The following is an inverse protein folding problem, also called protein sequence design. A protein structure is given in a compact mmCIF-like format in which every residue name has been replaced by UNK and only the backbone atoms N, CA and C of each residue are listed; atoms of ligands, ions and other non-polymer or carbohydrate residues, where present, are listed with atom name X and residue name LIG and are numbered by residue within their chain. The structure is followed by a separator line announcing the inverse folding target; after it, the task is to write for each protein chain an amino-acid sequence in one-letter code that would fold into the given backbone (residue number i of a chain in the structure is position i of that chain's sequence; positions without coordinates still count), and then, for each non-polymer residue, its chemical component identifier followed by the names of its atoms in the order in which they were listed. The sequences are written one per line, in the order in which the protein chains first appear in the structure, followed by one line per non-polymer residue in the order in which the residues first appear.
data_IF_501077159734
#
_entry.id   IF_501077159734
#
_cell.length_a   1.000
_cell.length_b   1.000
_cell.length_c   1.000
_cell.angle_alpha   90.00
_cell.angle_beta   90.00
_cell.angle_gamma   90.00
#
_symmetry.space_group_name_H-M   'P 1'
#
loop_
_entity.id
_entity.type
_entity.pdbx_description
1 polymer ?
#
# COMPACT_ATOMS: atom_id res chain seq x y z
N UNK A 1 -7.87 24.00 -5.16
CA UNK A 1 -6.76 24.70 -4.73
C UNK A 1 -5.57 24.16 -5.64
N UNK A 2 -5.95 23.11 -6.19
CA UNK A 2 -4.38 22.17 -7.32
C UNK A 2 -5.39 22.70 -8.94
N UNK A 3 -4.36 23.17 -9.60
CA UNK A 3 -5.00 22.92 -10.50
C UNK A 3 -4.84 21.48 -11.48
N UNK A 4 -5.27 20.56 -11.62
CA UNK A 4 -5.85 19.42 -11.83
C UNK A 4 -4.61 19.16 -13.30
N UNK A 5 -4.93 20.15 -13.84
CA UNK A 5 -4.47 19.98 -15.19
C UNK A 5 -2.71 20.06 -15.53
N UNK A 6 -2.36 20.07 -14.42
CA UNK A 6 -0.61 19.76 -14.16
C UNK A 6 -0.19 18.67 -13.62
N UNK A 7 -1.31 18.18 -12.81
CA UNK A 7 -0.99 17.10 -11.77
C UNK A 7 -0.28 15.63 -12.82
N UNK A 8 1.23 15.14 -12.68
CA UNK A 8 1.43 14.31 -13.09
C UNK A 8 0.97 13.01 -12.86
N UNK A 9 -0.03 12.81 -11.11
CA UNK A 9 -0.45 11.80 -10.91
C UNK A 9 -1.29 12.03 -9.50
N UNK A 10 -2.48 11.64 -9.58
CA UNK A 10 -3.17 11.73 -8.56
C UNK A 10 -3.67 9.92 -7.79
N UNK A 11 -2.79 9.87 -7.22
CA UNK A 11 -2.73 8.23 -6.53
C UNK A 11 -4.09 8.31 -5.25
N UNK A 12 -4.59 7.61 -5.04
CA UNK A 12 -5.09 7.02 -4.13
C UNK A 12 -5.09 5.85 -3.20
N UNK A 13 -4.70 5.54 -2.02
CA UNK A 13 -4.74 4.23 -1.60
C UNK A 13 -6.33 3.83 -1.37
N UNK A 14 -6.44 2.19 -1.28
CA UNK A 14 -7.95 2.01 -0.78
C UNK A 14 -7.92 0.51 -0.07
N UNK A 15 -8.43 0.17 0.38
CA UNK A 15 -9.15 -1.12 1.29
C UNK A 15 -9.88 -1.68 0.40
N UNK A 16 -10.18 -3.24 0.23
CA UNK A 16 -11.03 -3.62 -0.96
C UNK A 16 -12.16 -3.82 0.09
N UNK A 17 -12.96 -3.21 1.44
CA UNK A 17 -13.64 -3.83 1.84
C UNK A 17 -14.39 -2.38 1.93
N UNK A 18 -13.95 -1.10 1.13
CA UNK A 18 -14.09 0.34 1.66
C UNK A 18 -14.60 0.74 0.61
N UNK A 19 -14.45 0.23 -0.79
CA UNK A 19 -14.21 1.00 -2.10
C UNK A 19 -15.93 0.14 -2.56
N UNK A 20 -16.21 0.90 -3.16
CA UNK A 20 -17.93 0.48 -4.09
C UNK A 20 -17.68 0.92 -5.59
N UNK A 21 -18.49 0.84 -6.28
CA UNK A 21 -18.18 1.09 -7.98
C UNK A 21 -18.79 2.60 -8.20
N UNK A 22 -19.91 3.21 -6.93
CA UNK A 22 -20.30 4.54 -6.80
C UNK A 22 -19.07 5.42 -6.73
N UNK A 23 -18.20 4.71 -5.72
CA UNK A 23 -16.73 5.89 -4.96
C UNK A 23 -16.04 5.61 -6.14
N UNK A 24 -15.34 4.31 -6.69
CA UNK A 24 -14.37 4.53 -7.76
C UNK A 24 -15.20 5.51 -9.32
N UNK A 25 -16.50 5.50 -9.84
CA UNK A 25 -17.00 6.52 -11.05
C UNK A 25 -16.90 8.40 -10.09
N UNK A 26 -16.87 8.37 -8.80
CA UNK A 26 -16.45 9.66 -8.36
C UNK A 26 -14.55 9.97 -8.71
N UNK A 27 -14.32 8.86 -8.27
CA UNK A 27 -13.15 8.59 -7.82
C UNK A 27 -12.30 9.54 -9.43
N UNK A 28 -12.47 8.67 -10.26
CA UNK A 28 -12.39 8.94 -11.99
C UNK A 28 -12.94 9.92 -11.99
N UNK A 29 -14.07 10.77 -11.74
CA UNK A 29 -14.40 11.76 -12.65
C UNK A 29 -13.65 13.02 -11.48
N UNK A 30 -13.03 12.84 -10.24
CA UNK A 30 -11.87 13.82 -9.43
C UNK A 30 -11.27 13.48 -10.19
N UNK A 31 -10.75 12.85 -11.27
CA UNK A 31 -9.53 12.67 -12.03
C UNK A 31 -7.80 11.89 -11.60
N UNK A 32 -8.49 10.91 -10.49
CA UNK A 32 -7.99 9.77 -10.19
C UNK A 32 -6.58 9.49 -11.05
N UNK A 33 -5.94 9.35 -11.13
CA UNK A 33 -5.03 8.56 -12.69
C UNK A 33 -4.58 7.20 -11.74
N UNK A 34 -3.89 6.96 -10.75
CA UNK A 34 -3.67 5.71 -9.81
C UNK A 34 -4.37 5.08 -8.84
N UNK A 35 -5.05 4.06 -8.87
CA UNK A 35 -6.19 3.27 -8.02
C UNK A 35 -4.57 2.05 -7.27
N UNK A 36 -4.53 2.05 -6.31
CA UNK A 36 -3.91 1.18 -5.14
C UNK A 36 -4.77 0.41 -4.41
N UNK A 37 -4.66 -1.25 -4.60
CA UNK A 37 -5.38 -1.66 -3.32
C UNK A 37 -4.71 -2.69 -2.62
N UNK A 38 -4.77 -2.34 -1.81
CA UNK A 38 -4.08 -2.79 -0.07
C UNK A 38 -5.10 -4.06 -0.08
N UNK A 39 -4.96 -5.12 -0.90
CA UNK A 39 -5.30 -6.28 -1.33
C UNK A 39 -4.10 -7.74 0.50
N UNK A 40 -3.25 -7.26 0.42
CA UNK A 40 -2.37 -7.36 1.51
C UNK A 40 -1.81 -9.23 1.50
N UNK A 41 -3.46 -9.90 1.05
CA UNK A 41 -2.76 -11.41 1.06
C UNK A 41 -4.51 -11.83 0.06
N UNK A 42 -4.63 -13.16 -0.72
CA UNK A 42 -5.52 -13.70 -1.31
C UNK A 42 -6.04 -15.13 -0.79
N UNK A 43 -5.48 -14.71 0.29
CA UNK A 43 -6.24 -16.25 1.36
C UNK A 43 -6.82 -15.88 2.54
N UNK A 44 -7.99 -16.30 2.39
CA UNK A 44 -9.04 -15.48 3.90
C UNK A 44 -8.96 -16.08 4.98
N UNK A 45 -8.09 -17.21 5.07
CA UNK A 45 -7.48 -17.66 6.62
C UNK A 45 -6.48 -16.68 7.42
N UNK A 46 -5.27 -16.20 5.84
CA UNK A 46 -4.50 -15.71 6.75
C UNK A 46 -4.69 -13.78 6.54
N UNK A 47 -5.64 -13.10 6.27
CA UNK A 47 -6.83 -12.21 6.13
C UNK A 47 -7.19 -12.26 7.39
N UNK A 48 -7.77 -13.38 8.18
CA UNK A 48 -8.62 -13.28 9.19
C UNK A 48 -7.37 -13.27 10.49
N UNK A 49 -6.36 -14.03 10.38
CA UNK A 49 -5.42 -14.08 11.64
C UNK A 49 -4.82 -13.03 11.42
N UNK A 50 -4.55 -12.21 10.38
CA UNK A 50 -3.99 -11.17 10.60
C UNK A 50 -5.00 -9.17 10.95
N UNK A 51 -6.32 -9.67 11.06
CA UNK A 51 -7.37 -8.49 11.55
C UNK A 51 -7.87 -8.18 10.34
N UNK A 52 -7.54 -8.67 9.22
CA UNK A 52 -8.46 -7.97 7.81
C UNK A 52 -10.09 -8.04 7.79
N UNK A 53 -10.26 -6.81 7.85
CA UNK A 53 -11.74 -7.23 7.66
C UNK A 53 -12.33 -7.39 5.77
N UNK A 54 -11.60 -7.26 5.30
CA UNK A 54 -12.08 -7.39 3.37
C UNK A 54 -11.52 -9.14 3.48
N UNK A 55 -12.54 -9.99 2.52
CA UNK A 55 -12.09 -11.31 2.40
C UNK A 55 -11.85 -11.18 0.42
N UNK A 56 -11.13 -12.37 -0.13
CA UNK A 56 -11.11 -12.34 -1.28
C UNK A 56 -12.33 -12.22 -2.03
N UNK A 57 -13.57 -12.66 -1.92
CA UNK A 57 -14.74 -12.25 -2.24
C UNK A 57 -14.79 -10.68 -2.49
N UNK A 58 -14.15 -10.08 -1.74
CA UNK A 58 -14.61 -8.48 -1.52
C UNK A 58 -13.54 -7.99 -2.70
N UNK A 59 -12.12 -8.33 -2.79
CA UNK A 59 -10.80 -8.00 -3.89
C UNK A 59 -11.73 -8.75 -4.74
N UNK A 60 -11.91 -9.83 -5.54
CA UNK A 60 -12.60 -10.07 -6.87
C UNK A 60 -14.02 -8.90 -7.39
N UNK A 61 -14.62 -8.18 -6.60
CA UNK A 61 -15.84 -7.61 -6.55
C UNK A 61 -14.89 -6.46 -7.23
N UNK A 62 -14.23 -5.88 -5.97
CA UNK A 62 -13.92 -4.21 -5.80
C UNK A 62 -13.09 -4.18 -7.69
N UNK A 63 -11.95 -5.54 -7.67
CA UNK A 63 -10.87 -5.09 -8.79
C UNK A 63 -12.09 -5.62 -10.18
N UNK A 64 -12.92 -6.01 -10.09
CA UNK A 64 -14.04 -6.57 -11.56
C UNK A 64 -14.52 -4.96 -11.59
N UNK A 65 -14.88 -4.15 -10.20
CA UNK A 65 -15.32 -3.04 -10.57
C UNK A 65 -14.04 -1.80 -11.04
N UNK A 66 -13.06 -2.26 -10.48
CA UNK A 66 -11.83 -1.18 -10.94
C UNK A 66 -11.35 -1.34 -12.44
N UNK A 67 -11.49 -2.65 -12.75
CA UNK A 67 -11.27 -2.97 -14.17
C UNK A 67 -12.09 -2.25 -14.86
N UNK A 68 -13.10 -2.09 -14.77
CA UNK A 68 -14.17 -1.24 -15.83
C UNK A 68 -14.46 -0.16 -15.24
N UNK A 69 -13.93 0.77 -14.57
CA UNK A 69 -13.93 2.08 -14.32
C UNK A 69 -12.71 2.71 -15.02
N UNK A 70 -12.58 4.08 -15.28
CA UNK A 70 -11.83 4.91 -16.06
C UNK A 70 -10.62 5.35 -15.40
N UNK A 71 -10.05 4.41 -14.41
CA UNK A 71 -9.14 4.55 -13.36
C UNK A 71 -7.75 4.41 -14.56
N UNK A 72 -6.85 4.89 -14.87
CA UNK A 72 -5.73 4.62 -15.79
C UNK A 72 -4.77 3.45 -15.37
N UNK A 73 -4.11 3.39 -14.00
CA UNK A 73 -3.58 2.98 -13.27
C UNK A 73 -3.79 2.05 -12.12
N UNK A 74 -4.08 0.35 -12.05
CA UNK A 74 -4.34 -0.37 -10.75
C UNK A 74 -2.97 -0.92 -10.40
N UNK A 75 -2.89 -1.20 -9.21
CA UNK A 75 -1.94 -1.50 -8.09
C UNK A 75 -2.93 -2.22 -7.45
N UNK A 76 -2.06 -3.17 -7.39
CA UNK A 76 -2.55 -4.23 -6.20
C UNK A 76 -1.12 -4.44 -4.93
N UNK A 77 -1.32 -4.27 -3.91
CA UNK A 77 -0.10 -3.97 -2.62
C UNK A 77 -0.25 -5.30 -1.64
N UNK A 78 0.46 -6.60 -1.96
CA UNK A 78 0.84 -7.51 -1.35
C UNK A 78 1.69 -7.43 0.04
N UNK A 79 1.34 -8.31 1.14
CA UNK A 79 2.92 -8.24 1.99
C UNK A 79 3.05 -9.84 2.32
N UNK A 80 4.16 -10.49 1.84
CA UNK A 80 5.04 -11.77 2.14
C UNK A 80 5.61 -11.88 3.54
N UNK A 81 4.99 -12.97 3.80
CA UNK A 81 5.34 -13.60 5.54
C UNK A 81 4.36 -12.66 6.21
N UNK A 82 3.39 -12.96 6.67
CA UNK A 82 2.34 -12.53 7.28
C UNK A 82 1.88 -13.71 8.16
N UNK A 83 1.38 -13.54 9.60
CA UNK A 83 1.37 -14.08 10.59
C UNK A 83 0.61 -15.54 10.27
N UNK A 84 0.93 -16.81 10.04
CA UNK A 84 0.29 -18.46 10.14
C UNK A 84 0.73 -18.35 8.14
N UNK A 85 0.92 -17.16 7.98
CA UNK A 85 1.49 -17.81 6.18
C UNK A 85 2.67 -18.59 5.81
N UNK A 86 1.94 -19.31 4.91
CA UNK A 86 2.56 -20.83 4.94
C UNK A 86 3.52 -20.60 3.30
N UNK A 87 4.63 -20.73 2.99
CA UNK A 87 4.95 -21.29 0.92
C UNK A 87 3.70 -22.05 -0.06
N UNK A 88 2.59 -22.68 1.18
CA UNK A 88 1.31 -23.10 -0.02
C UNK A 88 0.56 -22.12 0.05
N UNK A 89 0.38 -21.07 1.20
CA UNK A 89 -0.73 -19.96 1.53
C UNK A 89 0.18 -19.16 0.11
N UNK A 90 1.37 -19.00 0.69
CA UNK A 90 1.60 -17.51 -0.44
C UNK A 90 1.84 -18.32 -1.90
N UNK A 91 1.76 -19.61 -2.40
CA UNK A 91 1.94 -19.55 -3.95
C UNK A 91 0.47 -19.79 -4.16
N UNK A 92 -0.72 -20.06 -3.19
CA UNK A 92 -1.94 -19.76 -4.10
C UNK A 92 -2.41 -18.37 -4.19
N UNK A 93 -1.80 -17.17 -3.14
CA UNK A 93 -2.19 -15.79 -2.96
C UNK A 93 -0.94 -15.50 -4.64
N UNK A 94 -0.81 -16.00 -5.03
CA UNK A 94 0.60 -15.49 -6.63
C UNK A 94 -0.48 -16.13 -7.56
N UNK A 95 -0.96 -17.66 -7.77
CA UNK A 95 -1.76 -18.10 -8.35
C UNK A 95 -2.53 -17.11 -9.19
N UNK A 96 -3.57 -16.58 -7.89
CA UNK A 96 -4.45 -15.32 -7.65
C UNK A 96 -4.23 -14.56 -8.13
N UNK A 97 -3.30 -13.94 -7.98
CA UNK A 97 -2.30 -12.46 -8.32
C UNK A 97 -2.33 -12.30 -10.40
N UNK A 98 -1.98 -13.35 -10.19
CA UNK A 98 -1.37 -13.81 -11.83
C UNK A 98 -2.64 -13.55 -12.89
N UNK A 99 -3.34 -14.06 -12.30
CA UNK A 99 -4.19 -14.35 -13.16
C UNK A 99 -5.62 -12.89 -13.29
N UNK A 100 -5.18 -11.99 -12.29
CA UNK A 100 -5.88 -10.17 -11.70
C UNK A 100 -5.75 -9.36 -12.83
N UNK A 101 -4.33 -9.21 -13.49
CA UNK A 101 -3.52 -8.83 -14.21
C UNK A 101 -3.66 -7.60 -14.05
N UNK A 102 -2.79 -7.10 -12.92
CA UNK A 102 -3.12 -5.78 -12.72
C UNK A 102 -1.79 -4.99 -13.45
N UNK A 103 -1.83 -3.67 -12.97
CA UNK A 103 -0.66 -2.92 -13.94
C UNK A 103 0.54 -2.59 -13.31
N UNK A 104 0.50 -2.77 -11.94
CA UNK A 104 1.34 -2.79 -11.33
C UNK A 104 1.33 -3.62 -10.00
N UNK A 105 2.04 -4.43 -9.41
CA UNK A 105 2.10 -4.93 -8.20
C UNK A 105 3.59 -4.42 -7.01
N UNK A 106 2.97 -4.55 -5.67
CA UNK A 106 3.82 -4.31 -5.06
C UNK A 106 3.76 -5.01 -3.95
N UNK A 107 5.08 -5.32 -3.44
CA UNK A 107 5.05 -6.53 -2.57
C UNK A 107 5.90 -6.71 -1.56
N UNK A 108 5.64 -6.21 -0.07
CA UNK A 108 5.85 -5.95 0.98
C UNK A 108 6.55 -7.33 1.70
N UNK A 109 7.61 -6.98 2.65
CA UNK A 109 8.03 -8.21 3.62
C UNK A 109 7.37 -7.84 4.92
N UNK A 110 6.87 -8.37 5.45
CA UNK A 110 6.16 -8.27 6.92
C UNK A 110 7.21 -7.98 7.82
N UNK A 111 6.90 -6.69 8.09
CA UNK A 111 7.45 -6.38 9.50
C UNK A 111 6.26 -6.17 10.69
N UNK A 112 6.92 -6.49 12.13
CA UNK A 112 6.27 -6.36 13.15
C UNK A 112 6.55 -5.10 14.18
N UNK A 113 6.69 -4.04 13.40
CA UNK A 113 6.94 -2.64 13.93
C UNK A 113 6.61 -2.93 16.16
N UNK A 114 7.79 -2.61 16.83
CA UNK A 114 7.49 -2.36 18.58
C UNK A 114 6.79 -2.06 18.76
N UNK A 115 5.93 -2.41 19.80
CA UNK A 115 4.51 -1.84 20.29
C UNK A 115 3.28 -2.27 19.42
N UNK A 116 3.36 -3.18 18.39
CA UNK A 116 2.16 -3.65 17.72
C UNK A 116 1.61 -5.08 18.64
N UNK A 117 0.08 -5.17 18.54
CA UNK A 117 -0.37 -5.90 18.92
C UNK A 117 0.44 -7.50 19.08
N UNK A 118 0.64 -7.75 17.11
CA UNK A 118 1.63 -9.07 17.26
C UNK A 118 2.97 -8.42 18.13
N UNK A 119 3.74 -8.00 18.10
CA UNK A 119 4.93 -7.77 18.66
C UNK A 119 4.67 -8.17 19.83
N UNK A 120 3.32 -7.45 21.23
CA UNK A 120 3.41 -7.72 22.16
C UNK A 120 2.95 -9.49 22.00
N UNK A 121 2.18 -10.12 21.78
CA UNK A 121 1.94 -11.12 21.59
C UNK A 121 2.82 -12.23 21.09
N UNK A 122 3.68 -11.97 20.95
CA UNK A 122 5.04 -12.70 20.49
C UNK A 122 6.05 -12.83 21.70
N UNK A 123 5.88 -11.79 22.10
CA UNK A 123 6.82 -11.22 23.29
C UNK A 123 6.43 -12.44 24.92
N UNK A 124 4.86 -12.47 24.65
CA UNK A 124 3.97 -13.03 25.54
C UNK A 124 3.91 -14.71 25.11
N UNK A 125 4.51 -15.11 24.04
CA UNK A 125 4.20 -16.51 23.61
C UNK A 125 3.37 -16.90 23.48
N UNK A 126 2.50 -15.98 22.91
CA UNK A 126 1.12 -16.44 22.55
C UNK A 126 0.96 -16.65 20.99
N UNK A 127 2.23 -16.36 20.22
CA UNK A 127 1.95 -16.50 18.60
C UNK A 127 3.39 -17.84 18.56
N UNK A 128 2.46 -18.37 18.32
CA UNK A 128 3.72 -19.68 18.03
C UNK A 128 5.23 -19.06 17.21
N UNK A 129 6.43 -19.85 17.52
CA UNK A 129 8.20 -19.47 17.54
C UNK A 129 7.44 -19.51 15.93
N UNK A 130 6.77 -20.35 15.23
CA UNK A 130 6.60 -20.73 13.61
C UNK A 130 5.80 -19.42 12.45
N UNK A 131 4.83 -19.13 13.38
CA UNK A 131 3.26 -17.76 13.50
C UNK A 131 4.02 -17.05 12.91
N UNK A 132 4.95 -16.77 12.16
CA UNK A 132 5.94 -15.40 11.42
C UNK A 132 7.08 -15.99 10.94
N UNK A 133 7.27 -16.05 9.26
CA UNK A 133 8.71 -16.40 8.71
C UNK A 133 9.89 -15.73 9.06
N UNK A 134 10.76 -16.30 9.12
CA UNK A 134 11.78 -15.52 9.28
C UNK A 134 12.45 -14.68 7.76
N UNK A 135 13.29 -13.81 8.45
CA UNK A 135 13.52 -13.26 6.79
C UNK A 135 14.51 -13.54 5.37
N UNK A 136 15.20 -14.82 5.78
CA UNK A 136 15.12 -15.82 4.78
C UNK A 136 14.44 -15.89 3.86
N UNK A 137 13.45 -17.08 4.50
CA UNK A 137 11.88 -17.03 4.05
C UNK A 137 10.89 -15.88 3.37
N UNK A 138 10.89 -14.62 3.88
CA UNK A 138 10.14 -13.72 3.48
C UNK A 138 11.26 -13.19 2.22
N UNK A 139 12.25 -12.91 2.02
CA UNK A 139 13.79 -12.65 1.07
C UNK A 139 12.80 -13.67 -0.26
N UNK A 140 12.58 -15.51 0.33
CA UNK A 140 12.73 -16.18 -0.84
C UNK A 140 11.52 -15.94 -1.47
N UNK A 141 10.51 -15.80 -0.77
CA UNK A 141 9.00 -15.61 -1.23
C UNK A 141 9.23 -14.37 -1.98
N UNK A 142 9.28 -13.65 -1.74
CA UNK A 142 9.05 -12.19 -2.58
C UNK A 142 10.07 -12.40 -3.99
N UNK A 143 11.28 -12.71 -4.01
CA UNK A 143 12.07 -13.60 -4.76
C UNK A 143 10.98 -14.51 -6.10
N UNK A 144 10.19 -15.03 -5.26
CA UNK A 144 9.56 -16.12 -5.79
C UNK A 144 8.25 -15.43 -7.08
N UNK A 145 7.60 -14.02 -6.31
CA UNK A 145 6.87 -13.68 -6.91
C UNK A 145 7.23 -12.96 -7.77
N UNK A 146 8.46 -12.38 -7.59
CA UNK A 146 9.05 -11.54 -8.85
C UNK A 146 9.27 -12.07 -10.41
N UNK A 147 9.97 -13.41 -9.64
CA UNK A 147 10.00 -14.66 -10.70
C UNK A 147 9.22 -14.99 -11.55
N UNK A 148 8.19 -14.84 -10.87
CA UNK A 148 6.85 -15.30 -11.78
C UNK A 148 5.96 -14.03 -12.22
N UNK A 149 6.35 -12.82 -11.66
CA UNK A 149 5.29 -11.56 -12.43
C UNK A 149 6.35 -11.17 -13.66
N UNK A 150 7.98 -11.84 -13.52
CA UNK A 150 8.81 -11.22 -14.70
C UNK A 150 8.20 -12.34 -15.69
N UNK A 151 7.88 -13.78 -15.66
CA UNK A 151 7.31 -14.82 -16.72
C UNK A 151 6.37 -14.42 -17.34
N UNK A 152 5.34 -13.63 -16.33
CA UNK A 152 4.35 -13.00 -17.26
C UNK A 152 4.38 -11.64 -17.95
N UNK A 153 6.01 -11.41 -18.25
CA UNK A 153 5.81 -9.97 -18.75
C UNK A 153 6.16 -8.80 -18.11
N UNK A 154 6.20 -8.97 -16.62
CA UNK A 154 6.23 -7.71 -15.81
C UNK A 154 7.60 -7.28 -16.05
N UNK A 155 7.84 -5.98 -15.35
CA UNK A 155 9.44 -5.36 -15.41
C UNK A 155 9.41 -4.71 -13.72
N UNK A 156 10.40 -5.08 -13.16
CA UNK A 156 11.07 -4.84 -11.66
C UNK A 156 11.59 -3.27 -11.68
N UNK A 157 10.60 -2.01 -11.52
CA UNK A 157 11.27 -0.50 -11.51
C UNK A 157 11.37 -0.05 -9.55
N UNK A 158 11.40 -1.73 -8.94
CA UNK A 158 12.07 -1.00 -7.56
C UNK A 158 12.13 -2.60 -6.89
N UNK A 159 12.54 -2.50 -5.49
CA UNK A 159 12.81 -3.53 -5.00
C UNK A 159 11.49 -4.29 -4.20
N UNK A 160 10.49 -3.72 -4.41
CA UNK A 160 9.21 -4.18 -4.10
C UNK A 160 8.21 -3.79 -5.11
N UNK A 161 8.30 -3.48 -6.29
CA UNK A 161 7.38 -2.96 -7.23
C UNK A 161 7.87 -3.81 -8.72
N UNK A 162 7.02 -4.26 -9.18
CA UNK A 162 6.99 -4.66 -10.57
C UNK A 162 5.65 -4.20 -11.28
N UNK A 163 5.94 -3.83 -12.76
CA UNK A 163 4.95 -3.38 -13.57
C UNK A 163 4.64 -3.97 -15.11
N UNK A 164 3.67 -3.95 -15.16
CA UNK A 164 3.46 -4.77 -16.83
C UNK A 164 4.16 -3.64 -17.83
N UNK A 165 3.47 -2.76 -17.59
CA UNK A 165 4.67 -1.57 -18.85
C UNK A 165 4.75 -0.31 -18.46
N UNK A 166 5.77 -0.67 -18.24
CA UNK A 166 6.97 0.98 -17.85
C UNK A 166 6.72 1.74 -18.48
N UNK A 167 6.11 2.15 -19.49
CA UNK A 167 5.90 3.22 -20.17
C UNK A 167 4.45 3.68 -20.24
N UNK A 168 3.53 2.88 -19.43
CA UNK A 168 2.35 3.14 -19.46
C UNK A 168 1.80 3.71 -17.62
N UNK A 169 3.03 2.65 -16.88
CA UNK A 169 2.42 2.19 -15.70
C UNK A 169 3.93 2.79 -14.64
N UNK A 170 3.97 4.39 -14.22
CA UNK A 170 4.35 4.48 -13.18
C UNK A 170 4.02 5.34 -12.05
N UNK A 171 5.12 5.02 -10.64
CA UNK A 171 4.47 5.88 -9.75
C UNK A 171 5.13 6.63 -9.59
N UNK A 172 4.74 8.26 -9.55
CA UNK A 172 5.50 9.36 -9.78
C UNK A 172 5.82 10.04 -8.67
N UNK A 173 4.73 9.60 -7.64
CA UNK A 173 4.97 10.31 -6.22
C UNK A 173 6.15 9.52 -5.48
N UNK A 174 6.72 8.15 -5.54
CA UNK A 174 7.32 7.65 -5.36
C UNK A 174 8.73 7.78 -5.22
N UNK A 175 8.68 7.86 -7.13
CA UNK A 175 10.08 8.10 -7.65
C UNK A 175 10.46 9.48 -7.77
N UNK A 176 9.83 10.88 -7.42
CA UNK A 176 9.98 12.16 -7.13
C UNK A 176 10.53 11.87 -5.66
N UNK A 177 9.95 11.22 -4.88
CA UNK A 177 10.40 11.50 -3.10
C UNK A 177 11.53 10.82 -3.36
N UNK A 178 11.58 9.74 -4.17
CA UNK A 178 13.22 9.08 -3.58
C UNK A 178 14.29 9.84 -4.73
N UNK A 179 14.02 10.54 -5.57
CA UNK A 179 15.13 11.29 -6.19
C UNK A 179 14.95 12.95 -5.68
N UNK A 180 14.33 12.94 -4.07
CA UNK A 180 14.42 13.74 -3.59
C UNK A 180 14.01 15.11 -3.74
N UNK A 181 12.22 15.22 -4.60
CA UNK A 181 11.56 16.48 -4.52
C UNK A 181 11.13 16.59 -2.83
N UNK A 182 10.66 17.44 -2.63
CA UNK A 182 9.79 18.05 -1.81
C UNK A 182 8.94 17.09 -1.76
N UNK A 183 8.29 16.93 -0.34
CA UNK A 183 6.61 16.82 0.40
C UNK A 183 6.54 17.63 0.86
N UNK A 184 5.01 17.97 0.57
CA UNK A 184 4.28 18.65 1.54
C UNK A 184 3.47 17.52 2.18
N UNK A 185 3.60 17.18 3.40
CA UNK A 185 2.25 16.60 4.36
C UNK A 185 0.93 16.64 4.84
N UNK A 186 -0.08 16.89 4.45
CA UNK A 186 -1.48 17.42 5.65
C UNK A 186 -1.98 16.59 6.13
N UNK A 187 -2.49 16.60 7.05
CA UNK A 187 -3.66 16.15 8.32
C UNK A 187 -2.52 16.26 9.19
N UNK A 188 -3.14 15.01 10.30
CA UNK A 188 -2.84 14.81 11.64
C UNK A 188 -1.53 13.80 11.07
N UNK A 189 -0.17 13.49 11.81
CA UNK A 189 0.61 12.71 11.81
C UNK A 189 1.17 12.94 10.59
N UNK A 190 1.15 13.86 9.37
CA UNK A 190 1.52 13.92 8.54
C UNK A 190 3.45 14.26 8.35
N UNK A 191 3.79 13.42 7.82
CA UNK A 191 5.21 14.06 7.59
C UNK A 191 5.30 14.95 6.23
N UNK A 192 6.54 15.52 6.16
CA UNK A 192 6.68 16.72 5.05
C UNK A 192 8.59 16.29 5.33
N UNK A 193 9.10 16.85 3.93
CA UNK A 193 9.96 17.43 3.74
C UNK A 193 10.64 17.94 2.58
N UNK A 194 10.66 19.43 3.14
CA UNK A 194 11.08 20.62 2.36
C UNK A 194 12.09 21.65 2.75
N UNK A 195 12.90 21.75 1.47
CA UNK A 195 13.83 22.21 1.71
C UNK A 195 15.54 21.61 2.64
N UNK A 196 15.23 20.27 2.51
CA UNK A 196 15.96 19.89 3.51
C UNK A 196 15.74 19.43 4.77
N UNK A 197 14.55 19.96 5.39
CA UNK A 197 13.99 19.78 6.81
C UNK A 197 13.18 18.69 6.57
N UNK A 198 13.12 17.50 7.49
CA UNK A 198 11.80 16.62 8.23
C UNK A 198 11.58 17.57 9.22
N UNK A 199 10.03 17.18 8.64
CA UNK A 199 8.89 18.12 10.31
C UNK A 199 7.70 16.96 10.03
N UNK A 200 6.87 17.28 11.40
CA UNK A 200 5.68 16.42 11.33
C UNK A 200 4.54 17.03 11.84
N UNK A 201 3.75 17.07 11.65
CA UNK A 201 2.16 17.38 11.66
C UNK A 201 2.23 16.97 13.20
N UNK A 202 1.06 17.72 13.93
CA UNK A 202 0.63 17.18 15.67
C UNK A 202 -0.08 16.25 15.05
N UNK A 203 0.19 14.96 16.32
CA UNK A 203 -0.56 13.91 16.36
C UNK A 203 -2.02 13.32 16.61
N UNK A 204 -2.13 14.40 17.87
CA UNK A 204 -3.26 15.08 18.56
C UNK A 204 -4.29 15.34 17.63
N UNK A 205 -5.45 14.61 17.38
CA UNK A 205 -6.49 15.17 15.92
C UNK A 205 -6.95 16.70 16.55
N UNK A 206 -7.42 16.75 18.16
CA UNK A 206 -8.37 17.80 19.06
C UNK A 206 -7.12 19.03 18.61
N UNK A 207 -5.52 18.59 19.11
CA UNK A 207 -4.66 19.57 18.88
C UNK A 207 -4.29 20.38 17.37
N UNK A 208 -4.31 19.15 16.47
CA UNK A 208 -4.34 19.53 15.25
C UNK A 208 -5.69 20.85 14.29
N UNK A 209 -6.23 20.17 14.90
CA UNK A 209 -7.76 20.88 14.88
C UNK A 209 -7.67 22.47 15.38
N UNK A 210 -7.14 22.73 16.63
CA UNK A 210 -7.25 23.85 17.68
C UNK A 210 -6.29 24.62 16.85
N UNK A 211 -5.03 24.49 16.51
CA UNK A 211 -3.76 25.28 15.79
C UNK A 211 -4.38 25.70 14.83
N UNK A 212 -5.04 24.98 13.67
CA UNK A 212 -5.80 25.29 12.26
C UNK A 212 -6.65 26.13 12.56
N UNK A 213 -7.83 26.28 13.58
CA UNK A 213 -8.53 27.18 13.94
C UNK A 213 -8.00 28.52 14.08
N UNK A 214 -6.98 28.77 14.86
CA UNK A 214 -6.31 29.46 15.40
C UNK A 214 -5.51 30.75 14.32
N UNK A 215 -5.11 29.61 13.14
CA UNK A 215 -3.99 30.23 11.84
C UNK A 215 -3.22 29.69 12.09
N UNK A 216 -2.03 28.86 12.78
CA UNK A 216 -1.52 28.30 13.32
C UNK A 216 -1.00 27.07 12.44
N UNK A 217 0.42 27.12 11.73
CA UNK A 217 0.94 25.68 11.45
C UNK A 217 0.96 24.27 12.46
N UNK A 218 0.06 23.13 12.22
CA UNK A 218 0.25 22.23 13.28
C UNK A 218 1.54 21.37 13.56
N UNK A 219 2.48 22.02 13.50
CA UNK A 219 3.81 21.32 13.14
C UNK A 219 3.82 20.98 14.46
N UNK A 220 4.12 19.62 15.43
CA UNK A 220 4.63 19.44 16.07
C UNK A 220 6.58 19.07 16.40
N UNK A 221 6.67 18.74 15.36
CA UNK A 221 8.60 18.93 15.49
C UNK A 221 9.06 18.74 13.70
N UNK A 222 10.68 19.17 13.49
CA UNK A 222 11.54 19.06 12.55
C UNK A 222 12.76 18.87 13.20
N UNK A 223 13.59 18.43 11.99
CA UNK A 223 14.81 17.99 11.93
C UNK A 223 15.21 18.32 11.08
N UNK A 224 16.96 18.91 10.89
CA UNK A 224 17.64 19.09 9.82
C UNK A 224 18.52 18.01 9.38
#
# INVERSE_FOLDING_TARGET
LLDRAQLDEFTIECEPGTVSPSKLAVLAELGVTRLSLGVESLNDEILDINGRAHRLRHVDKVWASAKASSIPQLNLDLISGLVGESEGTWRGTLDHLLGMDADSVTIYQMEMPVNTTFFKARGRGELGGDAVPDWPTKRRWSAMAFDALEERGYSLTSAVTAVRDASRSRFVYRDSLWGGADMLGLGVSAFSHVGGTHYQNEKHIERYVARLSEGEWPLQRGYV
#
